data_IF_237017578161
#
_entry.id   IF_237017578161
#
_cell.length_a   1.000
_cell.length_b   1.000
_cell.length_c   1.000
_cell.angle_alpha   90.00
_cell.angle_beta   90.00
_cell.angle_gamma   90.00
#
_symmetry.space_group_name_H-M   'P 1'
#
loop_
_entity.id
_entity.type
_entity.pdbx_description
1 polymer ?
#
# COMPACT_ATOMS: atom_id res chain seq x y z
N UNK A 1 -22.64 1.26 -22.01
CA UNK A 1 -23.33 0.37 -20.83
C UNK A 1 -21.93 0.05 -20.18
N UNK A 2 -22.24 0.06 -18.41
CA UNK A 2 -20.82 0.39 -17.81
C UNK A 2 -20.53 -1.14 -18.05
N UNK A 3 -21.02 -2.18 -17.82
CA UNK A 3 -20.50 -3.60 -18.09
C UNK A 3 -19.71 -4.00 -19.09
N UNK A 4 -20.71 -3.87 -19.92
CA UNK A 4 -20.33 -4.12 -21.60
C UNK A 4 -18.97 -3.29 -22.08
N UNK A 5 -18.38 -2.24 -21.70
CA UNK A 5 -17.53 -1.58 -21.97
C UNK A 5 -16.78 -1.42 -20.78
N UNK A 6 -16.55 -1.85 -19.47
CA UNK A 6 -15.45 -1.85 -18.96
C UNK A 6 -15.49 -3.40 -17.90
N UNK A 7 -16.89 -4.17 -17.81
CA UNK A 7 -16.83 -5.05 -17.03
C UNK A 7 -17.29 -5.19 -15.44
N UNK A 8 -17.86 -6.02 -15.40
CA UNK A 8 -18.52 -6.00 -13.77
C UNK A 8 -17.48 -5.73 -12.58
N UNK A 9 -16.23 -6.79 -12.24
CA UNK A 9 -15.10 -6.29 -11.56
C UNK A 9 -14.57 -5.02 -11.88
N UNK A 10 -14.71 -4.64 -12.35
CA UNK A 10 -14.38 -2.73 -12.73
C UNK A 10 -15.13 -2.15 -11.61
N UNK A 11 -16.62 -2.03 -12.47
CA UNK A 11 -17.49 -1.63 -11.58
C UNK A 11 -17.68 -1.86 -10.30
N UNK A 12 -17.57 -2.71 -9.82
CA UNK A 12 -17.43 -3.87 -8.22
C UNK A 12 -16.32 -2.57 -7.66
N UNK A 13 -15.33 -2.24 -8.47
CA UNK A 13 -13.78 -2.28 -7.54
C UNK A 13 -14.02 -0.63 -7.62
N UNK A 14 -14.42 0.00 -8.84
CA UNK A 14 -14.92 1.19 -8.52
C UNK A 14 -15.89 2.15 -7.25
N UNK A 15 -17.37 1.27 -7.46
CA UNK A 15 -17.93 1.55 -6.36
C UNK A 15 -16.98 0.88 -4.63
N UNK A 16 -16.58 0.59 -4.62
CA UNK A 16 -15.99 -0.09 -3.51
C UNK A 16 -14.89 1.12 -3.07
N UNK A 17 -14.16 1.00 -4.21
CA UNK A 17 -12.98 2.16 -3.77
C UNK A 17 -13.39 3.56 -4.03
N UNK A 18 -14.38 4.52 -4.22
CA UNK A 18 -14.87 6.03 -3.85
C UNK A 18 -14.50 6.46 -3.03
N UNK A 19 -14.79 5.73 -1.90
CA UNK A 19 -14.68 6.34 -0.59
C UNK A 19 -15.43 5.47 0.83
N UNK A 20 -15.77 5.76 2.07
CA UNK A 20 -16.23 5.59 2.92
C UNK A 20 -17.48 4.97 2.55
N UNK A 21 -18.34 3.53 2.92
CA UNK A 21 -19.89 3.25 2.29
C UNK A 21 -20.72 3.81 2.94
N UNK A 22 -20.54 4.87 3.78
CA UNK A 22 -21.63 5.89 4.39
C UNK A 22 -21.48 6.44 3.98
N UNK A 23 -21.08 7.13 2.84
CA UNK A 23 -20.70 8.81 1.96
C UNK A 23 -21.26 8.09 0.83
N UNK A 24 -21.90 9.37 0.56
CA UNK A 24 -22.09 9.66 -0.60
C UNK A 24 -21.28 10.49 -1.62
N UNK A 25 -21.15 9.54 -3.23
CA UNK A 25 -20.16 10.69 -3.76
C UNK A 25 -20.56 10.39 -4.80
N UNK A 26 -20.49 11.59 -5.93
CA UNK A 26 -20.56 11.72 -7.63
C UNK A 26 -20.04 10.46 -8.10
N UNK A 27 -20.96 10.21 -9.24
CA UNK A 27 -20.19 9.53 -10.28
C UNK A 27 -19.17 10.22 -11.03
N UNK A 28 -18.18 9.54 -11.66
CA UNK A 28 -16.81 10.11 -11.92
C UNK A 28 -16.34 8.87 -13.16
N UNK A 29 -17.14 9.01 -14.81
CA UNK A 29 -16.94 8.10 -15.36
C UNK A 29 -15.14 7.59 -15.90
N UNK A 30 -14.10 9.07 -15.64
CA UNK A 30 -12.84 9.25 -15.31
C UNK A 30 -11.87 7.90 -14.87
N UNK A 31 -12.75 7.64 -13.70
CA UNK A 31 -11.99 7.18 -12.06
C UNK A 31 -12.28 5.60 -12.42
N UNK A 32 -13.32 5.42 -12.95
CA UNK A 32 -13.51 3.82 -13.76
C UNK A 32 -12.49 3.55 -13.87
N UNK A 33 -11.69 3.95 -15.15
CA UNK A 33 -10.49 3.78 -16.31
C UNK A 33 -9.62 3.67 -15.47
N UNK A 34 -9.27 3.75 -13.74
CA UNK A 34 -7.89 3.63 -13.06
C UNK A 34 -8.35 2.56 -12.27
N UNK A 35 -9.46 2.12 -12.45
CA UNK A 35 -10.18 0.80 -11.32
C UNK A 35 -9.86 -0.49 -12.89
N UNK A 36 -9.93 -0.19 -13.92
CA UNK A 36 -9.60 -0.99 -15.06
C UNK A 36 -8.46 -1.46 -15.26
N UNK A 37 -7.53 -0.14 -15.12
CA UNK A 37 -6.59 -0.05 -15.71
C UNK A 37 -5.35 -1.20 -14.22
N UNK A 38 -6.05 -1.15 -13.26
CA UNK A 38 -5.70 -2.04 -11.69
C UNK A 38 -5.73 -3.01 -12.11
N UNK A 39 -6.92 -3.65 -12.42
CA UNK A 39 -7.25 -4.99 -13.06
C UNK A 39 -6.59 -5.71 -14.44
N UNK A 40 -5.77 -4.58 -15.18
CA UNK A 40 -5.38 -4.74 -16.42
C UNK A 40 -3.94 -5.38 -16.04
N UNK A 41 -3.51 -4.30 -14.83
CA UNK A 41 -2.31 -4.30 -14.70
C UNK A 41 -2.23 -5.63 -13.35
N UNK A 42 -2.85 -5.95 -12.84
CA UNK A 42 -3.04 -7.56 -12.04
C UNK A 42 -2.98 -8.57 -13.17
N UNK A 43 -3.46 -8.57 -14.19
CA UNK A 43 -3.88 -9.75 -15.55
C UNK A 43 -2.54 -9.92 -15.90
N UNK A 44 -1.56 -8.54 -16.30
CA UNK A 44 0.27 -8.61 -16.85
C UNK A 44 1.07 -9.12 -15.87
N UNK A 45 0.78 -8.99 -14.86
CA UNK A 45 1.53 -9.40 -13.61
C UNK A 45 1.49 -10.86 -13.85
N UNK A 46 0.92 -11.77 -13.73
CA UNK A 46 0.62 -13.35 -14.08
C UNK A 46 0.81 -13.75 -15.34
N UNK A 47 -0.17 -13.15 -16.37
CA UNK A 47 -0.14 -13.75 -17.59
C UNK A 47 0.49 -12.82 -18.61
N UNK A 48 1.58 -13.36 -19.76
CA UNK A 48 2.18 -12.98 -20.47
C UNK A 48 1.12 -12.48 -21.77
N UNK A 49 0.51 -11.74 -21.75
CA UNK A 49 -0.56 -11.08 -22.65
C UNK A 49 -0.09 -11.55 -24.44
N UNK A 50 1.16 -11.83 -24.80
CA UNK A 50 1.53 -11.79 -26.19
C UNK A 50 1.68 -13.87 -26.35
N UNK A 51 1.83 -14.40 -25.43
CA UNK A 51 1.68 -15.88 -25.25
C UNK A 51 0.24 -16.50 -24.45
N UNK A 52 0.19 -15.90 -23.68
CA UNK A 52 -1.02 -16.16 -23.03
C UNK A 52 -0.82 -17.04 -21.71
N UNK A 53 0.51 -17.39 -21.47
CA UNK A 53 1.21 -18.44 -20.39
C UNK A 53 1.13 -17.75 -18.80
N UNK A 54 1.40 -18.39 -18.04
CA UNK A 54 1.19 -17.56 -16.67
C UNK A 54 3.48 -17.79 -16.46
N UNK A 55 3.61 -16.13 -16.35
CA UNK A 55 4.63 -15.59 -16.12
C UNK A 55 5.51 -15.57 -14.69
N UNK A 56 4.64 -15.81 -13.57
CA UNK A 56 5.40 -16.02 -12.68
C UNK A 56 6.08 -17.01 -11.71
N UNK A 57 7.56 -16.54 -11.09
CA UNK A 57 8.19 -17.14 -10.48
C UNK A 57 8.08 -17.83 -9.14
N UNK A 58 8.34 -18.90 -9.02
CA UNK A 58 8.63 -19.78 -7.49
C UNK A 58 9.45 -19.91 -6.54
N UNK A 59 10.25 -18.07 -7.07
CA UNK A 59 11.83 -17.77 -6.29
C UNK A 59 11.20 -17.63 -4.80
N UNK A 60 11.93 -17.09 -3.92
CA UNK A 60 12.24 -16.57 -2.85
C UNK A 60 11.77 -15.12 -2.85
N UNK A 61 10.69 -14.40 -1.91
CA UNK A 61 10.97 -12.92 -1.96
C UNK A 61 11.97 -12.25 -0.73
N UNK A 62 12.30 -11.67 -1.85
CA UNK A 62 12.99 -10.59 -1.05
C UNK A 62 12.44 -9.65 0.29
N UNK A 63 13.88 -9.17 0.98
CA UNK A 63 12.96 -8.66 2.41
C UNK A 63 11.80 -7.52 2.08
N UNK A 64 11.98 -6.65 1.05
CA UNK A 64 11.08 -5.38 0.95
C UNK A 64 10.03 -6.37 0.60
N UNK A 65 9.62 -7.02 -0.37
CA UNK A 65 8.09 -7.83 -0.93
C UNK A 65 7.47 -8.86 0.01
N UNK A 66 8.25 -9.00 0.79
CA UNK A 66 8.46 -9.85 2.24
C UNK A 66 7.48 -9.13 3.20
N UNK A 67 8.51 -7.53 3.48
CA UNK A 67 7.28 -6.68 4.25
C UNK A 67 6.24 -5.87 3.94
N UNK A 68 6.29 -5.87 2.19
CA UNK A 68 5.27 -5.03 1.97
C UNK A 68 4.27 -5.95 1.54
N UNK A 69 4.34 -6.87 1.69
CA UNK A 69 2.87 -8.28 1.63
C UNK A 69 2.62 -8.54 3.00
N UNK A 70 2.81 -8.16 3.82
CA UNK A 70 2.46 -9.20 4.81
C UNK A 70 1.90 -7.75 5.89
N UNK A 71 2.87 -6.91 5.84
CA UNK A 71 1.94 -5.34 6.14
C UNK A 71 0.69 -5.52 5.44
N UNK A 72 0.47 -5.65 3.95
CA UNK A 72 -0.95 -5.11 3.45
C UNK A 72 -1.82 -6.53 3.72
N UNK A 73 -1.30 -7.57 3.90
CA UNK A 73 -2.32 -8.57 4.22
C UNK A 73 -2.83 -8.18 6.03
N UNK A 74 -2.08 -7.53 7.08
CA UNK A 74 -2.58 -7.38 8.46
C UNK A 74 -3.25 -5.90 7.95
N UNK A 75 -2.98 -5.08 6.86
CA UNK A 75 -3.79 -3.75 7.10
C UNK A 75 -4.88 -4.46 6.12
N UNK A 76 -5.24 -4.64 5.29
CA UNK A 76 -6.15 -5.12 4.49
C UNK A 76 -7.54 -6.16 5.23
N UNK A 77 -6.64 -6.95 5.83
CA UNK A 77 -7.71 -7.86 6.93
C UNK A 77 -8.46 -6.86 8.25
N UNK A 78 -7.87 -6.07 8.64
CA UNK A 78 -8.67 -5.28 9.50
C UNK A 78 -9.44 -4.31 8.93
N UNK A 79 -8.75 -3.25 7.68
CA UNK A 79 -10.25 -2.55 6.93
C UNK A 79 -11.20 -3.46 6.11
N UNK A 80 -10.98 -4.77 5.87
CA UNK A 80 -12.19 -5.67 5.22
C UNK A 80 -13.03 -5.91 6.59
N UNK A 81 -12.54 -6.19 7.46
CA UNK A 81 -12.90 -6.53 9.21
C UNK A 81 -14.52 -5.46 9.31
N UNK A 82 -13.88 -4.22 9.31
CA UNK A 82 -14.46 -2.87 9.67
C UNK A 82 -15.16 -2.04 8.36
N UNK A 83 -15.50 -2.97 7.61
CA UNK A 83 -15.88 -2.48 5.87
C UNK A 83 -15.74 -1.47 5.75
N UNK A 84 -14.26 -0.81 5.41
CA UNK A 84 -13.64 -0.28 4.67
C UNK A 84 -12.89 -0.61 3.67
N UNK A 85 -13.94 -0.87 2.46
CA UNK A 85 -13.05 -1.52 1.17
C UNK A 85 -12.09 -0.62 0.56
N UNK A 86 -12.27 0.77 0.47
CA UNK A 86 -11.79 1.99 -0.12
C UNK A 86 -10.56 1.92 0.27
N UNK A 87 -10.01 2.01 1.57
CA UNK A 87 -9.03 1.64 2.42
C UNK A 87 -8.33 0.46 1.79
N UNK A 88 -8.86 -0.71 2.04
CA UNK A 88 -8.19 -1.71 2.05
C UNK A 88 -8.09 -1.80 0.21
N UNK A 89 -8.60 -1.32 -0.93
CA UNK A 89 -8.03 -1.39 -2.31
C UNK A 89 -6.97 -0.19 -2.35
N UNK A 90 -6.50 0.85 -1.59
CA UNK A 90 -5.61 1.40 -2.19
C UNK A 90 -4.36 0.69 -1.81
N UNK A 91 -4.87 -0.01 -0.15
CA UNK A 91 -2.92 -1.25 -0.07
C UNK A 91 -3.39 -1.70 -1.53
N UNK A 92 -4.15 -2.84 -1.74
CA UNK A 92 -3.96 -3.35 -3.31
C UNK A 92 -3.44 -2.46 -4.01
N UNK A 93 -3.65 -1.87 -4.21
CA UNK A 93 -2.60 -1.06 -5.48
C UNK A 93 -1.50 -0.99 -5.35
N UNK A 94 -1.12 -0.52 -3.64
CA UNK A 94 0.36 0.32 -3.77
C UNK A 94 1.42 -1.75 -4.05
N UNK A 95 0.49 -2.85 -3.21
CA UNK A 95 1.25 -3.96 -3.26
C UNK A 95 1.67 -4.65 -4.36
N UNK A 96 0.60 -4.31 -5.63
CA UNK A 96 0.04 -4.65 -7.37
C UNK A 96 1.50 -3.63 -7.88
N UNK A 97 1.28 -2.49 -7.62
CA UNK A 97 2.59 -1.56 -8.06
C UNK A 97 3.45 -1.61 -7.66
N UNK A 98 3.72 -2.45 -6.58
CA UNK A 98 5.25 -3.27 -6.89
C UNK A 98 5.50 -4.45 -6.86
N UNK A 99 4.58 -5.34 -7.18
CA UNK A 99 4.76 -5.77 -7.56
C UNK A 99 5.40 -5.93 -9.76
N UNK A 100 4.38 -4.80 -9.80
CA UNK A 100 4.60 -4.75 -11.37
C UNK A 100 5.86 -4.15 -11.64
N UNK A 101 6.63 -3.84 -10.59
CA UNK A 101 8.17 -3.16 -10.32
C UNK A 101 9.45 -4.05 -10.89
N UNK A 102 8.74 -5.45 -10.28
CA UNK A 102 9.64 -6.66 -10.43
C UNK A 102 9.69 -7.07 -11.57
N UNK A 103 11.24 -7.50 -11.84
CA UNK A 103 11.52 -8.12 -13.42
C UNK A 103 10.57 -9.24 -13.40
N UNK A 104 10.37 -10.05 -12.50
CA UNK A 104 9.99 -11.57 -11.90
C UNK A 104 8.53 -11.43 -11.22
N UNK A 105 7.81 -11.66 -10.97
CA UNK A 105 6.32 -11.61 -10.10
C UNK A 105 6.35 -12.61 -9.48
N UNK A 106 6.53 -12.92 -7.99
CA UNK A 106 6.74 -14.26 -7.39
C UNK A 106 5.08 -14.50 -7.21
N UNK A 107 5.12 -15.80 -7.45
CA UNK A 107 3.81 -16.53 -6.98
C UNK A 107 3.41 -16.22 -5.68
N UNK A 108 4.13 -16.49 -4.81
CA UNK A 108 4.20 -16.05 -3.18
C UNK A 108 3.49 -15.20 -2.92
N UNK A 109 3.93 -13.81 -3.46
CA UNK A 109 3.09 -12.92 -3.04
C UNK A 109 1.86 -12.26 -4.23
N UNK A 110 1.69 -12.53 -5.28
CA UNK A 110 0.53 -12.46 -5.96
C UNK A 110 -0.36 -13.38 -5.70
N UNK A 111 -0.46 -14.51 -5.57
CA UNK A 111 -1.55 -15.09 -4.40
C UNK A 111 -2.31 -14.81 -3.56
N UNK A 112 -1.61 -14.23 -2.66
CA UNK A 112 -2.17 -13.80 -1.53
C UNK A 112 -3.19 -12.43 -1.65
N UNK A 113 -2.04 -11.03 -2.91
CA UNK A 113 -2.92 -10.23 -3.74
C UNK A 113 -4.32 -10.73 -4.20
N UNK A 114 -4.55 -12.20 -4.93
CA UNK A 114 -5.74 -12.12 -5.40
C UNK A 114 -6.77 -12.67 -4.46
N UNK A 115 -6.10 -13.39 -3.18
CA UNK A 115 -7.29 -13.76 -2.57
C UNK A 115 -8.00 -12.44 -1.58
N UNK A 116 -6.88 -11.63 -1.02
CA UNK A 116 -7.43 -10.28 -1.28
C UNK A 116 -8.26 -9.64 -1.83
N UNK A 117 -8.30 -9.72 -3.01
CA UNK A 117 -9.05 -8.70 -4.23
C UNK A 117 -10.53 -9.77 -4.08
N UNK A 118 -10.22 -10.95 -4.34
CA UNK A 118 -11.37 -11.46 -4.53
C UNK A 118 -13.18 -10.83 -4.56
N UNK A 119 -13.35 -10.62 -3.02
CA UNK A 119 -14.61 -10.23 -2.37
C UNK A 119 -14.80 -9.10 -3.41
N UNK A 120 -14.60 -8.59 -4.33
CA UNK A 120 -14.57 -7.03 -4.34
C UNK A 120 -14.71 -7.48 -6.04
N UNK A 121 -13.37 -8.28 -6.72
CA UNK A 121 -13.38 -8.58 -7.92
C UNK A 121 -13.37 -9.87 -8.16
N UNK A 122 -14.44 -10.95 -8.26
CA UNK A 122 -14.47 -11.81 -7.88
C UNK A 122 -14.08 -12.88 -9.58
N UNK A 123 -14.64 -12.39 -10.07
CA UNK A 123 -14.44 -12.55 -12.29
C UNK A 123 -13.20 -13.17 -12.25
N UNK A 124 -12.22 -11.69 -12.60
CA UNK A 124 -10.51 -11.72 -12.67
C UNK A 124 -10.18 -12.52 -11.80
N UNK A 125 -10.36 -12.50 -10.36
CA UNK A 125 -9.71 -13.49 -9.45
C UNK A 125 -9.34 -14.81 -9.71
N UNK A 126 -10.61 -15.21 -9.70
CA UNK A 126 -11.38 -16.92 -10.21
C UNK A 126 -10.29 -17.72 -11.71
N UNK A 127 -10.18 -16.39 -12.26
CA UNK A 127 -9.80 -16.95 -13.56
C UNK A 127 -8.39 -16.80 -13.37
N UNK A 128 -7.78 -15.75 -13.04
CA UNK A 128 -6.33 -15.88 -12.79
C UNK A 128 -5.54 -16.93 -11.62
N UNK A 129 -6.59 -17.58 -10.43
CA UNK A 129 -6.77 -18.74 -9.48
C UNK A 129 -6.53 -19.77 -10.40
N UNK A 130 -7.22 -19.85 -11.05
CA UNK A 130 -7.54 -21.59 -12.88
C UNK A 130 -6.53 -21.59 -13.47
N UNK A 131 -6.29 -20.49 -13.84
CA UNK A 131 -4.35 -20.15 -14.49
C UNK A 131 -3.42 -20.69 -13.72
N UNK A 132 -2.91 -20.24 -12.75
CA UNK A 132 -2.11 -20.09 -11.65
C UNK A 132 -1.91 -21.51 -10.92
N UNK A 133 -3.36 -22.73 -11.61
CA UNK A 133 -3.23 -24.42 -11.63
C UNK A 133 -3.85 -24.73 -10.21
N UNK A 134 -4.54 -23.48 -10.10
CA UNK A 134 -6.00 -24.36 -8.87
C UNK A 134 -7.09 -24.83 -9.33
N UNK A 135 -7.41 -25.93 -8.93
CA UNK A 135 -8.42 -26.81 -9.10
C UNK A 135 -9.75 -26.73 -8.80
N UNK A 136 -9.85 -25.99 -7.62
CA UNK A 136 -10.86 -25.38 -6.75
C UNK A 136 -10.81 -24.07 -6.95
N UNK A 137 -12.55 -23.58 -6.25
CA UNK A 137 -12.84 -21.95 -6.35
C UNK A 137 -12.27 -21.69 -5.24
N UNK A 138 -11.36 -20.31 -5.77
CA UNK A 138 -10.71 -19.57 -4.37
C UNK A 138 -11.92 -19.39 -3.59
N UNK A 139 -13.23 -19.17 -3.84
CA UNK A 139 -13.84 -18.60 -2.77
C UNK A 139 -13.98 -19.87 -1.66
N UNK A 140 -13.47 -20.94 -1.81
CA UNK A 140 -13.17 -22.54 -0.94
C UNK A 140 -11.75 -22.04 -0.12
N UNK A 141 -10.92 -20.98 -0.16
CA UNK A 141 -9.25 -20.97 0.06
C UNK A 141 -9.34 -20.13 1.23
N UNK A 142 -8.37 -20.21 1.78
CA UNK A 142 -8.60 -19.36 3.14
C UNK A 142 -7.67 -18.12 3.23
N UNK A 143 -8.21 -17.26 3.69
CA UNK A 143 -7.64 -15.94 3.75
C UNK A 143 -6.41 -15.98 4.20
N UNK A 144 -5.45 -15.13 3.22
CA UNK A 144 -4.22 -15.04 3.99
C UNK A 144 -3.78 -14.63 5.27
N UNK A 145 -2.98 -14.87 5.70
CA UNK A 145 -2.31 -14.87 6.99
C UNK A 145 -1.08 -13.93 7.05
N UNK A 146 -0.98 -12.38 7.79
CA UNK A 146 0.50 -11.98 7.97
C UNK A 146 0.89 -12.96 9.18
N UNK A 147 2.65 -12.84 8.34
CA UNK A 147 3.59 -13.09 8.97
C UNK A 147 4.11 -12.55 10.04
N UNK A 148 3.72 -12.27 11.46
CA UNK A 148 4.01 -10.93 12.50
C UNK A 148 5.65 -10.78 12.45
N UNK A 149 6.31 -11.44 12.10
CA UNK A 149 7.74 -11.35 12.25
C UNK A 149 7.84 -10.22 10.83
N UNK A 150 7.11 -9.71 9.96
CA UNK A 150 7.36 -8.92 8.74
C UNK A 150 6.51 -8.13 9.06
N UNK A 151 5.57 -7.67 9.91
CA UNK A 151 4.21 -7.17 10.17
C UNK A 151 5.47 -5.46 10.59
N UNK A 152 4.79 -4.77 10.59
CA UNK A 152 5.50 -3.25 11.39
C UNK A 152 6.44 -2.43 10.33
N UNK A 153 6.70 -1.19 10.67
CA UNK A 153 7.09 -0.08 10.10
C UNK A 153 8.83 -0.13 11.04
N UNK A 154 9.62 -0.89 9.66
CA UNK A 154 11.34 -0.08 10.19
C UNK A 154 11.57 1.09 10.63
N UNK A 155 11.12 2.12 9.69
CA UNK A 155 11.54 3.36 9.80
C UNK A 155 10.18 4.23 9.97
N UNK A 156 10.05 5.51 10.47
CA UNK A 156 8.45 6.56 10.05
C UNK A 156 9.54 8.02 9.74
N UNK A 157 9.21 8.22 8.69
CA UNK A 157 9.35 9.70 8.23
C UNK A 157 9.44 10.94 9.34
N UNK A 158 10.45 11.14 9.94
CA UNK A 158 10.13 12.39 10.80
C UNK A 158 10.40 14.15 9.85
N UNK A 159 9.45 14.65 10.25
CA UNK A 159 9.59 16.15 9.06
C UNK A 159 9.80 16.84 10.39
N UNK A 160 11.08 17.88 9.74
CA UNK A 160 11.53 18.82 10.83
C UNK A 160 11.21 19.80 9.93
N UNK A 161 10.51 20.61 11.02
CA UNK A 161 9.70 22.36 10.62
C UNK A 161 10.53 23.21 11.36
N UNK A 162 10.76 24.69 10.79
CA UNK A 162 11.58 25.73 10.87
C UNK A 162 10.20 27.06 11.28
N UNK A 163 9.51 27.52 11.57
CA UNK A 163 8.27 28.37 11.55
C UNK A 163 7.66 27.80 10.59
N UNK A 164 6.86 26.63 10.86
CA UNK A 164 5.81 25.94 10.40
C UNK A 164 6.29 25.64 8.40
N UNK A 165 7.49 25.65 8.20
CA UNK A 165 7.99 25.39 7.07
C UNK A 165 8.98 24.15 7.13
N UNK A 166 8.69 23.16 6.65
CA UNK A 166 9.45 21.67 6.50
C UNK A 166 10.76 21.81 5.98
N UNK A 167 11.38 21.69 6.35
CA UNK A 167 13.48 21.85 6.16
C UNK A 167 14.20 20.55 5.96
N UNK A 168 13.90 19.41 7.17
CA UNK A 168 14.32 18.67 6.81
C UNK A 168 13.44 17.25 6.94
N UNK A 169 13.49 15.85 6.57
CA UNK A 169 13.04 14.85 6.39
C UNK A 169 13.69 13.65 7.37
N UNK A 170 13.91 12.94 7.99
CA UNK A 170 14.54 11.79 9.01
C UNK A 170 13.69 10.57 8.72
N UNK A 171 14.48 9.51 8.33
CA UNK A 171 13.74 8.30 8.79
C UNK A 171 14.46 7.97 9.89
N UNK A 172 13.54 7.11 10.78
CA UNK A 172 13.62 7.03 12.11
C UNK A 172 13.25 6.12 12.98
N UNK A 173 13.44 5.26 14.05
CA UNK A 173 12.50 4.43 14.69
C UNK A 173 11.24 5.04 14.95
N UNK A 174 9.81 4.04 14.56
CA UNK A 174 8.56 4.40 15.07
C UNK A 174 8.73 4.36 16.56
N UNK A 175 9.95 3.31 17.05
CA UNK A 175 9.85 3.99 18.85
C UNK A 175 11.11 5.02 19.07
N UNK A 176 11.68 5.88 18.17
CA UNK A 176 12.62 6.42 18.74
C UNK A 176 12.29 7.22 19.79
N UNK A 177 13.09 7.35 20.98
CA UNK A 177 12.75 8.63 21.96
C UNK A 177 12.74 9.92 20.95
N UNK A 178 12.03 10.63 22.16
CA UNK A 178 11.96 12.10 21.73
C UNK A 178 13.05 13.04 21.57
N UNK A 179 14.01 12.67 22.95
CA UNK A 179 15.07 13.84 22.78
C UNK A 179 16.12 13.31 21.89
N UNK A 180 16.18 11.76 21.50
CA UNK A 180 16.91 11.27 20.12
C UNK A 180 16.78 12.30 19.02
N UNK A 181 15.18 11.82 18.70
CA UNK A 181 14.93 12.69 17.71
C UNK A 181 14.87 14.13 17.79
N UNK A 182 14.77 14.91 18.63
CA UNK A 182 14.89 16.15 18.87
C UNK A 182 16.35 16.59 18.40
N UNK A 183 17.31 15.39 19.12
CA UNK A 183 18.96 15.89 18.34
C UNK A 183 19.18 15.61 17.28
N UNK A 184 18.94 14.49 16.51
CA UNK A 184 18.81 14.32 15.50
C UNK A 184 18.12 15.77 14.39
N UNK A 185 16.86 15.85 15.04
CA UNK A 185 16.48 16.93 13.95
C UNK A 185 17.28 18.19 14.33
N UNK A 186 17.62 18.56 15.32
CA UNK A 186 18.59 20.04 15.21
C UNK A 186 20.02 19.84 14.36
N UNK A 187 20.17 18.86 14.26
CA UNK A 187 21.62 18.23 13.88
C UNK A 187 21.84 18.06 12.12
N UNK A 188 20.62 18.38 11.75
CA UNK A 188 19.72 17.94 10.19
C UNK A 188 19.35 19.36 9.62
N UNK A 189 19.31 20.29 10.56
CA UNK A 189 19.25 21.97 10.20
C UNK A 189 19.97 22.62 10.92
N UNK A 190 20.83 22.62 11.43
CA UNK A 190 21.61 23.40 12.30
C UNK A 190 22.60 24.65 11.70
N UNK A 191 22.56 24.05 9.72
CA UNK A 191 23.31 25.28 8.99
C UNK A 191 22.27 26.17 8.96
N UNK A 192 21.08 26.06 9.23
CA UNK A 192 19.55 27.22 9.20
C UNK A 192 19.29 27.69 10.58
N UNK A 193 20.04 26.86 11.50
CA UNK A 193 19.52 27.90 12.86
C UNK A 193 21.43 28.98 12.95
N UNK A 194 22.27 28.90 12.21
CA UNK A 194 23.27 30.01 12.11
C UNK A 194 23.97 29.73 13.20
N UNK A 195 23.91 28.46 14.38
CA UNK A 195 24.95 28.24 15.63
C UNK A 195 24.13 28.93 16.38
N UNK A 196 22.74 29.44 16.52
CA UNK A 196 21.92 30.09 17.66
C UNK A 196 21.29 28.71 18.62
N UNK A 197 21.06 28.54 19.83
CA UNK A 197 20.37 27.96 20.47
C UNK A 197 18.71 28.10 20.08
N UNK A 198 17.99 27.44 19.50
CA UNK A 198 16.59 27.60 19.53
C UNK A 198 15.66 27.90 20.45
N UNK A 199 14.94 28.72 20.37
CA UNK A 199 14.16 29.60 21.55
C UNK A 199 13.07 28.76 22.20
N UNK A 200 12.59 27.60 21.25
CA UNK A 200 11.88 26.18 21.67
C UNK A 200 11.51 25.02 20.54
N UNK A 201 11.95 24.05 20.94
CA UNK A 201 11.48 22.70 20.79
C UNK A 201 10.52 21.86 20.73
N UNK A 202 9.68 21.43 19.65
CA UNK A 202 8.16 20.69 19.99
C UNK A 202 8.47 19.68 19.41
N UNK A 203 8.75 18.28 19.79
CA UNK A 203 8.47 17.54 19.59
C UNK A 203 7.10 16.29 19.89
N UNK A 204 6.66 15.76 18.50
CA UNK A 204 5.79 14.62 18.25
C UNK A 204 6.38 13.51 17.61
N UNK A 205 7.21 12.60 18.42
CA UNK A 205 7.71 11.36 18.01
C UNK A 205 6.44 10.12 17.43
N UNK A 206 6.94 9.53 16.91
CA UNK A 206 8.18 9.68 15.88
C UNK A 206 7.88 10.58 14.58
N UNK A 207 6.96 11.53 14.30
CA UNK A 207 6.35 12.20 13.10
C UNK A 207 7.07 13.25 12.63
N UNK A 208 6.55 14.52 13.71
CA UNK A 208 7.05 15.61 13.39
C UNK A 208 8.17 16.44 14.35
N UNK A 209 9.15 17.62 14.53
CA UNK A 209 9.58 18.01 15.08
C UNK A 209 9.45 19.84 14.43
N UNK A 210 8.90 20.27 15.49
CA UNK A 210 8.84 21.99 15.50
C UNK A 210 9.91 22.74 16.19
N UNK A 211 10.54 23.46 15.32
CA UNK A 211 11.81 24.31 15.75
C UNK A 211 11.26 26.03 15.75
N UNK A 212 11.30 26.62 16.91
CA UNK A 212 11.10 27.75 16.70
C UNK A 212 12.11 28.54 17.02
N UNK A 213 12.99 29.17 16.46
CA UNK A 213 14.70 29.76 16.16
C UNK A 213 14.41 30.74 16.82
N UNK A 214 15.30 31.14 18.07
CA UNK A 214 15.93 32.26 18.94
C UNK A 214 15.84 33.97 17.45
N UNK A 215 15.16 34.83 17.85
CA UNK A 215 15.04 36.29 17.26
C UNK A 215 16.62 36.70 17.02
#
# INVERSE_FOLDING_TARGET
>A
DMYENYGADTFRLYEMGMGPLAESRPWNTRNVVGSMRFLQRLWRNVIDETTGEVRVTDGELDTKTLKLLNNTIADVTVEMEAMRPNTAIAKLIVLNNHLTSLDAVPRAAVEPLILMLSPIAPHICEELWSKLGHTESLAHADWPKADERYVGQDSVTAVVQIKGKVRAKLEVSPDIDPKELEKMALEAVADRLGGKEPRKVIVKAPKIVSIVPAE
#
